data_IF_156549879146
#
_entry.id   IF_156549879146
#
_cell.length_a   1.000
_cell.length_b   1.000
_cell.length_c   1.000
_cell.angle_alpha   90.00
_cell.angle_beta   90.00
_cell.angle_gamma   90.00
#
_symmetry.space_group_name_H-M   'P 1'
#
loop_
_entity.id
_entity.type
_entity.pdbx_description
1 polymer ?
#
# COMPACT_ATOMS: atom_id res chain seq x y z
N UNK A 1 20.68 -5.89 3.12
CA UNK A 1 21.12 -6.21 1.59
C UNK A 1 22.15 -6.03 0.73
N UNK A 2 23.32 -6.16 0.67
CA UNK A 2 24.32 -5.84 0.04
C UNK A 2 24.33 -5.38 -1.04
N UNK A 3 24.67 -4.38 -1.47
CA UNK A 3 24.40 -2.91 -2.76
C UNK A 3 23.25 -2.57 -3.14
N UNK A 4 21.96 -2.61 -2.05
CA UNK A 4 20.88 -1.90 -2.55
C UNK A 4 20.94 -0.47 -2.11
N UNK A 5 20.67 0.27 -3.19
CA UNK A 5 21.06 1.76 -3.64
C UNK A 5 19.81 2.84 -3.21
N UNK A 6 18.75 1.87 -3.72
CA UNK A 6 17.89 2.91 -3.71
C UNK A 6 16.53 1.52 -3.37
N UNK A 7 14.65 1.81 -2.91
CA UNK A 7 13.72 1.00 -2.46
C UNK A 7 13.33 1.27 -3.84
N UNK A 8 12.85 1.66 -4.54
CA UNK A 8 12.58 2.11 -5.79
C UNK A 8 10.98 1.67 -6.02
N UNK A 9 10.25 1.28 -4.82
CA UNK A 9 8.85 1.22 -5.19
C UNK A 9 8.19 2.62 -5.00
N UNK A 10 8.41 3.09 -6.61
CA UNK A 10 7.63 4.35 -6.87
C UNK A 10 6.03 4.34 -7.25
N UNK A 11 5.72 3.04 -7.31
CA UNK A 11 4.15 2.99 -7.39
C UNK A 11 3.16 2.58 -6.13
N UNK A 12 4.26 2.38 -4.68
CA UNK A 12 3.53 2.08 -3.35
C UNK A 12 2.79 3.70 -2.72
N UNK A 13 1.31 3.52 -3.07
CA UNK A 13 0.77 4.42 -2.13
C UNK A 13 -0.04 4.48 -1.04
N UNK A 14 -0.30 2.83 -0.39
CA UNK A 14 -0.86 2.64 0.72
C UNK A 14 -0.29 1.41 1.26
N UNK A 15 -0.19 1.63 2.94
CA UNK A 15 0.66 0.03 3.70
C UNK A 15 -0.54 0.16 4.63
N UNK A 16 -1.68 -0.22 4.57
CA UNK A 16 -3.19 -0.41 5.54
C UNK A 16 -2.80 -0.68 6.88
N UNK A 17 -1.76 -1.84 7.53
CA UNK A 17 -1.42 -2.32 8.27
C UNK A 17 0.34 -2.16 8.65
N UNK A 18 0.21 -1.87 10.01
CA UNK A 18 1.69 -2.51 10.36
C UNK A 18 3.01 -1.07 9.96
N UNK A 19 4.35 -1.28 9.84
CA UNK A 19 5.23 -0.27 9.97
C UNK A 19 6.44 -0.88 8.87
N UNK A 20 6.82 0.30 8.36
CA UNK A 20 8.37 -0.67 7.95
C UNK A 20 9.40 -1.06 8.83
N UNK A 21 10.40 -1.78 8.19
CA UNK A 21 11.86 -2.15 8.91
C UNK A 21 12.90 -2.08 7.80
N UNK A 22 13.91 -1.11 8.06
CA UNK A 22 14.59 -1.01 7.10
C UNK A 22 16.10 -0.75 7.75
N UNK A 23 16.81 -2.09 7.70
CA UNK A 23 18.27 -1.95 8.75
C UNK A 23 18.90 -2.42 7.79
N UNK A 24 20.48 -1.87 8.33
CA UNK A 24 21.74 -2.25 7.90
C UNK A 24 21.96 -2.43 6.82
N UNK A 25 21.54 -1.87 5.12
CA UNK A 25 21.74 -1.59 4.35
C UNK A 25 22.92 -0.16 4.25
N UNK A 26 24.09 -0.68 4.06
CA UNK A 26 25.02 0.81 4.00
C UNK A 26 25.33 1.36 2.65
N UNK A 27 25.00 1.34 1.40
CA UNK A 27 24.63 1.50 0.27
C UNK A 27 23.50 2.74 -0.18
N UNK A 28 22.41 2.23 0.71
CA UNK A 28 21.01 2.87 0.68
C UNK A 28 20.92 3.97 0.83
N UNK A 29 20.31 5.21 -0.45
CA UNK A 29 19.98 6.00 0.01
C UNK A 29 18.45 6.44 -0.61
N UNK A 30 18.30 8.09 -0.87
CA UNK A 30 16.57 8.32 -1.33
C UNK A 30 15.57 7.95 0.13
N UNK A 31 16.39 7.38 1.44
CA UNK A 31 15.23 7.26 2.32
C UNK A 31 14.72 8.79 2.93
N UNK A 32 15.61 9.51 3.27
CA UNK A 32 14.89 10.76 3.82
C UNK A 32 14.29 11.41 2.41
N UNK A 33 14.51 11.63 1.28
CA UNK A 33 13.21 11.61 0.29
C UNK A 33 12.29 11.13 0.29
N UNK A 34 11.77 9.83 0.77
CA UNK A 34 10.39 9.61 1.12
C UNK A 34 9.59 9.97 2.35
N UNK A 35 8.42 10.72 2.34
CA UNK A 35 7.35 10.43 3.02
C UNK A 35 6.50 9.76 3.36
N UNK A 36 6.84 8.64 4.30
CA UNK A 36 5.77 7.78 4.42
C UNK A 36 4.65 8.46 5.24
N UNK A 37 4.43 9.49 5.49
CA UNK A 37 3.23 10.02 6.50
C UNK A 37 2.18 9.72 5.43
N UNK A 38 2.68 9.82 3.98
CA UNK A 38 1.34 9.59 2.88
C UNK A 38 0.92 8.47 2.73
N UNK A 39 1.72 7.34 3.23
CA UNK A 39 1.58 5.92 2.33
C UNK A 39 0.69 4.91 3.51
N UNK A 40 1.49 5.06 5.23
CA UNK A 40 1.11 4.89 6.32
C UNK A 40 0.98 5.57 7.13
N UNK A 41 -0.18 5.07 8.64
CA UNK A 41 -0.71 6.03 9.33
C UNK A 41 0.13 6.00 10.26
N UNK A 42 0.57 4.67 10.89
CA UNK A 42 1.68 4.19 12.07
C UNK A 42 2.78 4.80 11.86
N UNK A 43 3.17 6.04 11.15
CA UNK A 43 4.64 6.42 10.98
C UNK A 43 5.63 6.54 12.19
N UNK A 44 4.81 6.58 13.61
CA UNK A 44 5.76 6.56 14.84
C UNK A 44 6.48 5.26 15.05
N UNK A 45 5.51 4.16 14.36
CA UNK A 45 6.33 2.07 14.34
C UNK A 45 7.63 2.20 13.65
N UNK A 46 7.93 3.00 12.53
CA UNK A 46 8.58 3.40 11.95
C UNK A 46 10.23 2.46 12.10
N UNK A 47 11.03 2.01 11.62
CA UNK A 47 12.30 1.04 12.55
C UNK A 47 13.06 1.19 11.53
N UNK A 48 13.72 2.40 11.30
CA UNK A 48 14.66 2.79 10.25
C UNK A 48 16.26 3.31 10.82
N UNK A 49 17.25 2.23 11.26
CA UNK A 49 18.14 2.20 11.40
C UNK A 49 19.88 1.64 10.73
N UNK A 50 20.73 2.48 10.84
CA UNK A 50 22.15 1.86 10.24
C UNK A 50 22.44 1.45 8.65
N UNK A 51 21.20 2.43 8.17
CA UNK A 51 21.79 2.85 6.36
C UNK A 51 22.67 3.89 6.39
N UNK A 52 22.84 3.91 4.87
CA UNK A 52 24.02 5.22 4.85
C UNK A 52 23.43 6.39 4.98
N UNK A 53 24.25 7.05 5.88
CA UNK A 53 24.10 8.71 6.54
C UNK A 53 23.43 9.45 5.15
N UNK A 54 22.74 9.90 5.24
CA UNK A 54 21.69 10.80 3.77
C UNK A 54 22.89 12.22 4.03
N UNK A 55 23.89 12.44 4.31
CA UNK A 55 24.77 13.84 4.39
C UNK A 55 25.57 13.25 3.06
N UNK A 56 26.12 11.76 3.18
CA UNK A 56 27.17 11.01 2.33
C UNK A 56 26.13 10.29 0.99
N UNK A 57 24.48 10.70 0.80
CA UNK A 57 24.05 10.35 -0.52
C UNK A 57 23.88 11.20 -1.49
N UNK A 58 23.96 11.93 -1.57
CA UNK A 58 23.92 13.63 -2.19
C UNK A 58 22.03 13.29 -3.15
N UNK A 59 21.37 12.84 -2.37
CA UNK A 59 20.03 12.52 -3.33
C UNK A 59 19.75 13.85 -3.71
N UNK A 60 19.01 13.67 -5.01
CA UNK A 60 18.55 14.64 -6.00
C UNK A 60 17.60 13.78 -6.70
N UNK A 61 16.28 14.28 -6.39
CA UNK A 61 15.01 14.30 -7.10
C UNK A 61 14.77 14.79 -8.31
N UNK A 62 14.17 14.21 -8.98
CA UNK A 62 13.64 14.26 -10.56
C UNK A 62 13.66 15.74 -10.80
N UNK A 63 14.48 16.25 -11.59
CA UNK A 63 14.26 17.91 -11.97
C UNK A 63 14.74 19.21 -11.21
N UNK A 64 15.14 18.55 -10.19
CA UNK A 64 15.86 19.15 -9.23
C UNK A 64 17.44 20.22 -9.86
N UNK A 65 17.99 19.88 -10.56
CA UNK A 65 18.83 20.42 -11.60
C UNK A 65 18.34 21.00 -12.74
N UNK A 66 17.54 21.29 -13.23
CA UNK A 66 16.79 21.92 -14.32
C UNK A 66 15.88 23.43 -13.45
N UNK A 67 15.78 23.82 -14.87
CA UNK A 67 14.31 24.93 -14.40
C UNK A 67 12.90 24.73 -13.42
N UNK A 68 12.87 23.53 -14.01
CA UNK A 68 11.59 23.39 -13.55
C UNK A 68 11.24 22.11 -12.86
N UNK A 69 11.46 21.86 -11.40
CA UNK A 69 11.41 20.75 -10.54
C UNK A 69 10.17 19.89 -10.61
N UNK A 70 10.52 18.42 -11.00
CA UNK A 70 9.10 17.57 -11.54
C UNK A 70 8.22 17.08 -10.05
N UNK A 71 8.98 17.48 -9.18
CA UNK A 71 8.54 16.31 -7.91
C UNK A 71 7.78 17.54 -7.15
N UNK A 72 7.03 16.85 -5.73
CA UNK A 72 5.85 18.14 -4.95
C UNK A 72 7.25 17.83 -3.85
N UNK A 73 6.52 18.99 -3.49
CA UNK A 73 7.55 19.09 -1.61
C UNK A 73 6.68 18.85 -0.55
N UNK A 74 7.17 17.98 0.79
CA UNK A 74 6.26 18.01 1.88
C UNK A 74 7.13 18.50 2.82
N UNK A 75 6.65 18.69 3.99
CA UNK A 75 7.75 18.76 5.30
C UNK A 75 7.91 17.40 6.14
N UNK A 76 9.15 17.01 6.38
CA UNK A 76 9.40 16.05 7.26
C UNK A 76 10.39 16.56 8.48
N UNK A 77 10.43 16.57 9.72
CA UNK A 77 11.12 16.99 10.85
C UNK A 77 11.51 18.49 10.52
N UNK A 78 10.46 19.24 10.27
CA UNK A 78 10.68 20.52 9.62
C UNK A 78 11.56 20.98 8.68
N UNK A 79 11.65 19.92 7.84
CA UNK A 79 12.30 20.03 6.79
C UNK A 79 11.47 19.87 5.66
N UNK A 80 11.65 21.11 4.81
CA UNK A 80 10.63 21.24 3.46
C UNK A 80 10.98 21.18 2.25
N UNK A 81 11.22 19.53 1.82
CA UNK A 81 11.88 20.03 0.49
C UNK A 81 11.26 18.51 -0.45
N UNK A 82 11.83 18.03 -1.71
CA UNK A 82 11.21 17.15 -2.33
C UNK A 82 11.20 15.98 -2.47
N UNK A 83 10.19 14.87 -2.84
CA UNK A 83 10.09 13.75 -2.54
C UNK A 83 10.14 12.89 -3.36
N UNK A 84 10.67 11.97 -3.49
CA UNK A 84 10.91 11.10 -4.46
C UNK A 84 11.75 9.75 -4.01
N UNK A 85 11.76 8.71 -4.44
CA UNK A 85 11.76 7.22 -4.61
C UNK A 85 13.29 6.89 -4.85
N UNK A 86 13.41 7.79 -6.49
CA UNK A 86 14.54 7.27 -7.08
C UNK A 86 15.15 8.97 -7.71
N UNK A 87 15.98 8.78 -8.00
CA UNK A 87 16.54 9.81 -8.90
C UNK A 87 16.22 10.04 -10.51
N UNK A 88 14.81 9.67 -10.71
CA UNK A 88 14.10 9.42 -12.21
C UNK A 88 12.83 9.34 -11.26
N UNK A 89 12.32 8.94 -10.42
CA UNK A 89 10.66 8.60 -10.15
C UNK A 89 10.53 9.33 -9.11
N UNK A 90 9.71 10.73 -8.89
CA UNK A 90 8.71 11.14 -7.89
C UNK A 90 8.18 10.51 -6.75
N UNK A 91 8.01 10.82 -5.95
CA UNK A 91 6.93 10.40 -5.24
C UNK A 91 5.76 10.62 -5.42
N UNK A 92 4.66 9.97 -6.09
CA UNK A 92 3.57 10.73 -6.05
C UNK A 92 2.46 10.74 -5.19
N UNK A 93 1.72 12.31 -5.46
CA UNK A 93 0.65 12.27 -4.34
C UNK A 93 -0.50 12.68 -5.00
N UNK A 94 -1.52 12.86 -4.21
CA UNK A 94 -2.67 13.33 -4.56
C UNK A 94 -3.18 14.42 -4.57
N UNK A 95 -4.29 15.23 -4.92
CA UNK A 95 -4.46 16.52 -4.90
C UNK A 95 -5.11 16.35 -3.48
N UNK A 96 -5.40 18.03 -2.75
CA UNK A 96 -6.25 17.79 -0.88
C UNK A 96 -7.43 17.87 -1.57
N UNK A 97 -7.82 18.27 -2.89
CA UNK A 97 -9.38 18.25 -3.23
C UNK A 97 -9.97 16.42 -3.45
N UNK A 98 -9.01 15.25 -3.11
CA UNK A 98 -9.39 14.28 -3.26
C UNK A 98 -9.50 13.29 -1.84
N UNK A 99 -9.24 14.16 -0.70
CA UNK A 99 -9.52 14.30 0.85
C UNK A 99 -8.04 12.86 0.88
N UNK A 100 -9.22 11.48 1.25
CA UNK A 100 -8.51 10.44 1.79
C UNK A 100 -9.13 9.36 0.75
N UNK A 101 -9.32 9.72 -0.28
CA UNK A 101 -9.31 9.04 -2.54
C UNK A 101 -8.04 8.94 -2.30
N UNK A 102 -7.96 7.86 -2.85
CA UNK A 102 -6.95 7.41 -4.36
C UNK A 102 -6.92 8.63 -5.53
N UNK A 103 -6.24 8.82 -6.63
CA UNK A 103 -6.28 9.33 -7.68
C UNK A 103 -5.44 8.53 -8.58
N UNK A 104 -5.69 9.23 -9.76
CA UNK A 104 -5.36 8.68 -11.14
C UNK A 104 -3.75 9.46 -11.88
N UNK A 105 -3.06 8.87 -12.57
CA UNK A 105 -1.87 9.53 -12.93
C UNK A 105 -2.06 11.43 -12.90
N UNK A 106 -3.24 11.34 -13.61
CA UNK A 106 -3.47 12.93 -13.73
C UNK A 106 -4.14 13.42 -12.96
N UNK A 107 -4.27 12.94 -11.62
CA UNK A 107 -4.84 13.67 -10.43
C UNK A 107 -6.42 13.61 -10.75
N UNK A 108 -6.79 12.85 -10.96
CA UNK A 108 -8.40 12.74 -10.86
C UNK A 108 -8.99 11.63 -10.07
N UNK A 109 -9.86 11.99 -8.98
CA UNK A 109 -9.80 11.65 -7.69
C UNK A 109 -10.76 9.88 -8.44
N UNK A 110 -10.24 9.23 -7.55
CA UNK A 110 -10.80 7.60 -8.12
C UNK A 110 -12.09 7.75 -6.97
N UNK A 111 -12.86 6.13 -7.17
CA UNK A 111 -14.04 6.34 -6.40
C UNK A 111 -13.89 6.02 -4.95
N UNK A 112 -14.54 6.18 -4.11
CA UNK A 112 -14.07 5.98 -2.41
C UNK A 112 -13.79 4.36 -2.11
N UNK A 113 -14.10 3.57 -2.90
CA UNK A 113 -13.71 2.04 -2.49
C UNK A 113 -12.05 1.47 -3.21
N UNK A 114 -11.82 2.66 -4.13
CA UNK A 114 -10.51 2.43 -5.06
C UNK A 114 -9.34 2.80 -3.74
N UNK A 115 -8.22 1.46 -3.96
CA UNK A 115 -7.27 1.73 -2.45
C UNK A 115 -6.21 2.39 -3.58
N UNK A 116 -5.12 3.06 -3.25
CA UNK A 116 -3.76 3.30 -3.89
C UNK A 116 -3.77 4.10 -5.60
N UNK A 117 -4.89 3.75 -6.46
CA UNK A 117 -4.83 3.96 -7.36
C UNK A 117 -5.92 3.66 -8.10
N UNK A 118 -6.17 4.36 -9.38
CA UNK A 118 -7.40 3.75 -10.31
C UNK A 118 -6.74 4.25 -11.84
N UNK A 119 -7.63 3.14 -12.92
CA UNK A 119 -7.46 3.44 -14.21
C UNK A 119 -8.22 4.56 -14.70
N UNK A 120 -9.55 4.78 -14.56
CA UNK A 120 -10.32 5.79 -14.75
C UNK A 120 -10.53 6.41 -12.99
N UNK A 121 -11.06 7.72 -13.76
CA UNK A 121 -11.74 8.26 -12.35
C UNK A 121 -12.58 7.95 -11.65
N UNK A 122 -13.28 8.11 -10.78
CA UNK A 122 -14.81 7.93 -10.00
C UNK A 122 -15.60 6.48 -10.36
N UNK A 123 -14.70 5.63 -10.86
CA UNK A 123 -15.23 4.44 -11.20
C UNK A 123 -14.37 3.34 -10.57
N UNK A 124 -15.66 2.23 -9.73
CA UNK A 124 -15.23 1.06 -8.60
C UNK A 124 -14.40 -0.16 -9.33
N UNK A 125 -14.50 -0.41 -10.71
CA UNK A 125 -13.98 -1.43 -11.48
C UNK A 125 -12.95 -0.85 -12.03
N UNK A 126 -12.13 0.22 -11.73
CA UNK A 126 -11.41 0.80 -12.31
C UNK A 126 -9.88 0.71 -11.10
N UNK A 127 -10.32 0.31 -10.36
CA UNK A 127 -9.39 0.45 -9.42
C UNK A 127 -8.17 -0.56 -9.42
N UNK A 128 -7.27 -0.12 -9.06
CA UNK A 128 -5.70 -0.99 -9.00
C UNK A 128 -5.63 -1.84 -7.71
N UNK A 129 -6.46 -1.33 -6.89
CA UNK A 129 -6.95 -2.17 -5.56
C UNK A 129 -7.86 -1.67 -4.63
N UNK A 130 -8.54 -2.43 -3.75
CA UNK A 130 -9.81 -2.12 -3.44
C UNK A 130 -9.30 -1.74 -1.37
N UNK A 131 -10.34 -0.88 -0.89
CA UNK A 131 -10.16 -0.39 0.08
C UNK A 131 -10.70 -1.85 1.29
N UNK A 132 -11.52 -2.22 0.62
CA UNK A 132 -12.38 -3.57 1.06
C UNK A 132 -12.23 -4.90 1.09
N UNK A 133 -13.12 -4.86 0.15
CA UNK A 133 -13.13 -6.07 -0.89
C UNK A 133 -13.40 -6.17 -2.08
N UNK A 134 -12.62 -6.71 -2.71
CA UNK A 134 -12.68 -7.56 -4.36
C UNK A 134 -13.86 -8.14 -4.62
N UNK A 135 -14.49 -8.13 -5.46
CA UNK A 135 -15.62 -8.99 -5.75
C UNK A 135 -16.13 -8.79 -7.16
N UNK A 136 -15.76 -10.18 -8.63
CA UNK A 136 -16.21 -9.89 -9.28
C UNK A 136 -16.35 -8.83 -10.44
N UNK A 137 -14.82 -8.27 -10.33
CA UNK A 137 -14.24 -7.36 -10.60
C UNK A 137 -14.33 -5.73 -10.21
N UNK A 138 -14.91 -5.48 -8.94
CA UNK A 138 -15.90 -4.81 -8.32
C UNK A 138 -15.20 -4.28 -6.56
N UNK A 139 -14.73 -3.05 -6.61
CA UNK A 139 -14.54 -3.05 -5.12
C UNK A 139 -15.71 -2.74 -4.13
N UNK A 140 -15.42 -2.93 -3.36
CA UNK A 140 -17.01 -3.17 -2.71
C UNK A 140 -16.76 -2.79 -1.22
N UNK A 141 -17.42 -2.43 -0.32
CA UNK A 141 -17.50 -2.40 0.72
C UNK A 141 -17.74 -3.48 1.90
N UNK A 142 -18.58 -4.28 1.49
CA UNK A 142 -18.91 -5.26 1.79
C UNK A 142 -19.62 -6.38 1.22
N UNK A 143 -19.26 -7.56 1.71
CA UNK A 143 -19.27 -8.71 0.75
C UNK A 143 -20.80 -8.57 0.27
N UNK A 144 -21.30 -8.91 -0.98
CA UNK A 144 -22.60 -9.24 -1.29
C UNK A 144 -23.34 -10.69 -0.62
N UNK A 145 -24.93 -10.75 -0.31
CA UNK A 145 -25.23 -12.23 -0.07
C UNK A 145 -24.85 -12.74 -0.42
N UNK A 146 -24.68 -14.05 0.26
CA UNK A 146 -23.99 -15.39 -0.09
C UNK A 146 -22.63 -15.39 -0.37
N UNK A 147 -21.64 -14.46 -0.46
CA UNK A 147 -20.65 -14.77 -0.16
C UNK A 147 -20.32 -14.32 0.90
N UNK A 148 -18.68 -14.24 1.61
CA UNK A 148 -18.09 -14.04 2.67
C UNK A 148 -16.87 -13.81 2.38
N UNK A 149 -16.35 -13.10 3.46
CA UNK A 149 -14.27 -12.32 3.74
C UNK A 149 -14.06 -13.67 3.47
N UNK A 150 -13.04 -13.51 2.80
CA UNK A 150 -11.65 -14.50 2.83
C UNK A 150 -10.40 -13.60 3.02
N UNK A 151 -9.61 -13.93 3.81
CA UNK A 151 -8.07 -13.09 3.85
C UNK A 151 -8.10 -11.59 4.15
N UNK A 152 -9.51 -11.20 4.25
CA UNK A 152 -9.68 -9.57 4.74
C UNK A 152 -9.54 -8.54 3.23
N UNK A 153 -9.47 -9.31 2.29
CA UNK A 153 -9.67 -8.59 0.94
C UNK A 153 -10.76 -8.85 -0.39
N UNK A 154 -11.49 -9.70 -0.16
CA UNK A 154 -12.24 -10.37 -0.93
C UNK A 154 -13.01 -10.83 -0.74
N UNK A 155 -14.21 -11.38 -1.59
CA UNK A 155 -15.30 -12.21 -1.15
C UNK A 155 -15.06 -13.42 -2.27
N UNK A 156 -15.76 -14.60 -1.73
CA UNK A 156 -16.19 -15.65 -1.79
C UNK A 156 -17.11 -16.29 -1.56
N UNK A 157 -17.40 -17.42 -2.58
CA UNK A 157 -18.91 -17.99 -2.42
C UNK A 157 -18.34 -19.18 -1.58
N UNK A 158 -19.85 -20.06 -0.90
CA UNK A 158 -19.65 -21.33 0.05
C UNK A 158 -18.98 -22.28 -0.34
N UNK A 159 -18.77 -22.78 -1.69
CA UNK A 159 -18.52 -24.05 -2.51
C UNK A 159 -16.72 -23.66 -3.27
N UNK A 160 -16.70 -22.68 -2.97
CA UNK A 160 -15.03 -21.97 -3.11
C UNK A 160 -14.20 -22.17 -1.53
N UNK A 161 -15.37 -21.70 -0.65
CA UNK A 161 -14.55 -21.71 1.16
C UNK A 161 -14.48 -23.64 1.34
N UNK A 162 -15.64 -24.53 1.17
CA UNK A 162 -15.62 -25.97 1.14
C UNK A 162 -14.59 -26.76 0.59
N UNK A 163 -14.00 -25.89 -1.02
CA UNK A 163 -13.09 -26.91 -1.37
C UNK A 163 -11.37 -26.50 -1.13
N UNK A 164 -11.26 -25.43 -0.32
CA UNK A 164 -9.94 -24.90 0.25
C UNK A 164 -9.03 -26.32 1.20
N UNK A 165 -8.61 -26.74 0.31
CA UNK A 165 -8.09 -27.64 1.64
C UNK A 165 -6.77 -27.15 2.18
N UNK A 166 -6.91 -27.51 3.42
CA UNK A 166 -5.95 -26.82 4.39
C UNK A 166 -4.79 -27.51 4.53
N UNK A 167 -3.61 -26.72 4.44
CA UNK A 167 -2.20 -26.62 3.88
C UNK A 167 -1.56 -28.36 4.54
N UNK A 168 -2.08 -28.47 5.95
CA UNK A 168 -1.56 -29.59 6.87
C UNK A 168 -2.19 -30.94 6.84
N UNK A 169 -1.74 -31.99 6.59
CA UNK A 169 -2.46 -33.23 7.68
C UNK A 169 -3.74 -33.81 6.83
N UNK A 170 -3.75 -35.18 6.82
CA UNK A 170 -4.89 -35.90 6.57
C UNK A 170 -6.20 -35.79 7.53
N UNK A 171 -6.13 -35.24 8.52
CA UNK A 171 -7.01 -35.20 9.87
C UNK A 171 -7.41 -32.91 9.96
N UNK A 172 -7.02 -33.02 8.99
CA UNK A 172 -7.36 -31.50 9.32
C UNK A 172 -8.95 -31.25 8.68
N UNK A 173 -9.94 -30.47 9.52
CA UNK A 173 -10.86 -30.17 9.25
C UNK A 173 -10.56 -29.19 7.87
N UNK A 174 -11.92 -29.16 6.89
CA UNK A 174 -11.49 -28.09 6.19
C UNK A 174 -12.43 -26.65 6.55
N UNK A 175 -11.78 -25.89 5.56
CA UNK A 175 -12.46 -23.95 5.86
C UNK A 175 -13.74 -23.96 6.72
N UNK A 176 -13.92 -23.25 7.27
CA UNK A 176 -15.01 -22.52 8.28
C UNK A 176 -15.68 -21.62 8.05
N UNK A 177 -16.79 -21.60 7.43
CA UNK A 177 -17.69 -20.12 7.83
C UNK A 177 -18.56 -19.61 9.16
N UNK A 178 -17.76 -18.58 9.10
CA UNK A 178 -18.24 -17.95 10.79
C UNK A 178 -18.79 -16.41 10.73
N UNK A 179 -19.22 -16.01 11.13
CA UNK A 179 -19.45 -14.48 11.33
C UNK A 179 -19.82 -13.32 9.56
N UNK A 180 -19.75 -14.31 8.71
CA UNK A 180 -19.70 -13.73 7.35
C UNK A 180 -18.64 -14.08 6.98
N UNK A 181 -17.29 -14.40 7.57
CA UNK A 181 -15.89 -14.76 6.85
C UNK A 181 -15.67 -16.33 7.03
N UNK A 182 -14.86 -16.66 5.74
CA UNK A 182 -14.78 -18.08 5.25
C UNK A 182 -13.02 -18.12 5.93
N UNK A 183 -13.24 -18.77 7.23
CA UNK A 183 -11.97 -18.83 8.21
C UNK A 183 -10.94 -20.37 7.91
N UNK A 184 -9.96 -20.50 8.31
CA UNK A 184 -9.57 -21.86 8.37
C UNK A 184 -9.49 -22.95 9.86
N UNK A 185 -10.03 -22.39 10.75
CA UNK A 185 -10.41 -22.61 11.74
C UNK A 185 -11.59 -22.34 12.40
N UNK A 186 -12.20 -22.76 13.38
CA UNK A 186 -13.12 -22.13 14.82
C UNK A 186 -12.76 -21.08 15.41
N UNK A 187 -13.32 -20.02 15.55
CA UNK A 187 -12.89 -18.78 16.06
C UNK A 187 -13.01 -19.51 18.03
N UNK A 188 -12.45 -18.89 18.84
CA UNK A 188 -11.97 -19.71 19.97
C UNK A 188 -13.28 -19.50 21.02
N UNK A 189 -14.31 -20.55 21.45
CA UNK A 189 -15.35 -21.10 21.61
C UNK A 189 -16.33 -21.40 21.11
N UNK A 190 -16.36 -21.76 19.88
CA UNK A 190 -17.18 -22.43 18.74
C UNK A 190 -16.76 -23.56 18.79
#
# INVERSE_FOLDING_TARGET
MTNLKDIGLYNLRNITRGAIRIEKNADLCYLSTVDWSLILDAVSNNYIVGNKPPKECGDLCPGTMEEKPMCEKTTINNEYNYRCWTTNRCQKMCPSACGKRACTENNECCHPECLGSCSAPDNDTACVACRHYYYAGVCVPACPPNTYRFEGWRCVDRDFCANILSAESSDSEGFVIHDGECMQECPSGF
#
